data_IF_165699911010
#
_entry.id   IF_165699911010
#
_cell.length_a   1.000
_cell.length_b   1.000
_cell.length_c   1.000
_cell.angle_alpha   90.00
_cell.angle_beta   90.00
_cell.angle_gamma   90.00
#
_symmetry.space_group_name_H-M   'P 1'
#
loop_
_entity.id
_entity.type
_entity.pdbx_description
1 polymer ?
#
# COMPACT_ATOMS: atom_id res chain seq x y z
N UNK A 1 -3.38 -26.94 2.44
CA UNK A 1 -2.59 -26.29 1.78
C UNK A 1 -1.54 -25.12 1.77
N UNK A 2 -0.71 -24.80 1.73
CA UNK A 2 0.80 -24.44 2.25
C UNK A 2 0.46 -22.49 2.53
N UNK A 3 0.02 -22.50 3.14
CA UNK A 3 0.21 -20.75 2.97
C UNK A 3 1.72 -20.47 3.35
N UNK A 4 2.05 -20.47 1.25
CA UNK A 4 3.55 -19.89 1.50
C UNK A 4 2.90 -18.19 1.82
N UNK A 5 3.91 -17.52 2.65
CA UNK A 5 3.78 -16.26 2.98
C UNK A 5 3.78 -15.37 1.93
N UNK A 6 2.94 -15.19 0.87
CA UNK A 6 3.04 -14.04 -0.24
C UNK A 6 2.58 -12.75 0.41
N UNK A 7 3.84 -11.89 0.09
CA UNK A 7 3.84 -10.70 0.78
C UNK A 7 3.63 -9.52 -0.71
N UNK A 8 2.42 -8.96 -0.69
CA UNK A 8 2.15 -8.42 -2.06
C UNK A 8 2.20 -6.72 -1.52
N UNK A 9 3.02 -6.40 -3.05
CA UNK A 9 3.73 -4.95 -2.65
C UNK A 9 2.70 -3.65 -2.97
N UNK A 10 2.20 -2.52 -2.41
CA UNK A 10 1.83 -1.20 -2.33
C UNK A 10 2.15 -0.86 -3.48
N UNK A 11 1.67 -0.47 -5.17
CA UNK A 11 1.94 0.09 -6.18
C UNK A 11 2.23 1.75 -5.63
N UNK A 12 1.78 2.59 -4.71
CA UNK A 12 1.34 3.54 -4.39
C UNK A 12 3.19 3.98 -3.31
N UNK A 13 2.99 2.86 -2.60
CA UNK A 13 4.54 3.55 -1.33
C UNK A 13 5.48 2.40 -0.88
N UNK A 14 5.39 1.52 -1.95
CA UNK A 14 6.33 0.24 -1.78
C UNK A 14 5.94 -0.63 -0.36
N UNK A 15 5.07 -0.25 -0.10
CA UNK A 15 5.15 -1.26 1.00
C UNK A 15 4.84 -2.71 0.69
N UNK A 16 5.57 -4.05 0.87
CA UNK A 16 5.83 -5.20 0.73
C UNK A 16 4.59 -6.27 2.05
N UNK A 17 3.85 -5.24 2.69
CA UNK A 17 3.03 -6.27 3.23
C UNK A 17 1.75 -6.48 3.04
N UNK A 18 1.41 -6.44 2.04
CA UNK A 18 -0.35 -6.36 1.69
C UNK A 18 -1.08 -7.67 1.85
N UNK A 19 -1.82 -7.93 2.83
CA UNK A 19 -2.57 -9.37 2.78
C UNK A 19 -2.93 -9.89 1.16
N UNK A 20 -3.72 -9.26 -0.06
CA UNK A 20 -4.10 -9.26 -1.10
C UNK A 20 -3.75 -8.39 -1.91
N UNK A 21 -3.15 -8.93 -3.11
CA UNK A 21 -2.66 -7.88 -4.11
C UNK A 21 -3.77 -6.75 -4.31
N UNK A 22 -3.60 -5.43 -4.56
CA UNK A 22 -4.05 -5.06 -5.16
C UNK A 22 -5.30 -4.68 -6.41
N UNK A 23 -4.65 -5.87 -7.43
CA UNK A 23 -5.72 -5.96 -8.02
C UNK A 23 -5.31 -7.78 -8.74
N UNK A 24 -6.15 -8.14 -8.77
CA UNK A 24 -5.94 -10.03 -9.18
C UNK A 24 -6.05 -9.91 -11.39
N UNK A 25 -5.38 -11.52 -11.23
CA UNK A 25 -4.80 -11.90 -12.88
C UNK A 25 -5.79 -11.07 -13.60
N UNK A 26 -7.08 -10.59 -13.12
CA UNK A 26 -8.40 -10.41 -14.32
C UNK A 26 -8.66 -8.69 -14.42
N UNK A 27 -8.11 -7.86 -12.99
CA UNK A 27 -7.91 -6.50 -12.86
C UNK A 27 -9.34 -6.54 -12.05
N UNK A 28 -9.77 -7.38 -11.07
CA UNK A 28 -10.73 -6.64 -10.15
C UNK A 28 -9.26 -6.44 -8.82
N UNK A 29 -10.19 -5.05 -8.22
CA UNK A 29 -9.38 -4.80 -6.71
C UNK A 29 -9.94 -5.39 -5.96
N UNK A 30 -8.93 -5.25 -4.89
CA UNK A 30 -9.15 -6.24 -3.48
C UNK A 30 -10.30 -5.22 -2.59
N UNK A 31 -10.34 -3.98 -3.02
CA UNK A 31 -10.94 -3.07 -1.68
C UNK A 31 -9.88 -2.92 -0.91
N UNK A 32 -8.95 -3.71 -0.38
CA UNK A 32 -8.46 -3.34 0.66
C UNK A 32 -7.52 -1.77 0.82
N UNK A 33 -7.31 -1.59 1.90
CA UNK A 33 -6.55 -0.22 2.08
C UNK A 33 -5.13 -0.29 2.43
N UNK A 34 -3.91 -0.07 1.90
CA UNK A 34 -2.87 -0.26 2.25
C UNK A 34 -2.62 0.98 3.71
N UNK A 35 -2.13 -0.12 4.74
CA UNK A 35 -1.95 0.33 6.01
C UNK A 35 -0.93 0.99 6.04
N UNK A 36 -0.05 0.88 5.22
CA UNK A 36 1.24 2.49 5.43
C UNK A 36 0.72 4.14 4.41
N UNK A 37 0.30 3.77 3.06
CA UNK A 37 -0.23 5.33 2.81
C UNK A 37 -1.50 5.20 2.75
N UNK A 38 -2.67 4.54 3.09
CA UNK A 38 -3.96 4.52 2.87
C UNK A 38 -5.05 4.97 1.77
N UNK A 39 -4.29 4.47 0.76
CA UNK A 39 -4.80 4.15 -0.54
C UNK A 39 -5.21 2.78 -0.50
N UNK A 40 -6.82 3.31 -0.61
CA UNK A 40 -8.29 2.31 -1.18
C UNK A 40 -8.34 1.79 -2.26
N UNK A 41 -7.61 0.39 -2.83
CA UNK A 41 -7.58 0.08 -4.38
C UNK A 41 -8.84 -0.11 -4.72
N UNK A 42 -9.48 0.26 -6.18
CA UNK A 42 -10.47 0.32 -6.81
C UNK A 42 -11.32 1.60 -6.51
N UNK A 43 -10.70 2.31 -5.47
CA UNK A 43 -11.28 3.65 -5.22
C UNK A 43 -10.62 5.11 -5.39
N UNK A 44 -9.50 5.04 -4.53
CA UNK A 44 -8.50 5.95 -4.60
C UNK A 44 -8.18 6.22 -6.35
N UNK A 45 -7.66 5.05 -6.59
CA UNK A 45 -6.78 4.67 -8.04
C UNK A 45 -7.80 4.63 -8.61
N UNK A 46 -9.41 4.05 -8.99
CA UNK A 46 -9.94 4.93 -10.35
C UNK A 46 -10.23 5.84 -10.67
N UNK A 47 -9.59 6.60 -9.66
CA UNK A 47 -9.75 8.17 -10.43
C UNK A 47 -8.53 8.99 -10.64
N UNK A 48 -7.34 8.45 -9.44
CA UNK A 48 -5.85 9.21 -9.37
C UNK A 48 -5.02 8.50 -9.47
N UNK A 49 -3.88 8.84 -10.25
CA UNK A 49 -2.66 7.80 -10.86
C UNK A 49 -1.88 7.85 -9.36
N UNK A 50 -1.32 6.60 -9.86
CA UNK A 50 -0.53 5.64 -8.19
C UNK A 50 0.45 7.00 -8.23
N UNK A 51 1.01 7.78 -9.07
CA UNK A 51 2.46 8.67 -8.45
C UNK A 51 1.79 9.73 -7.96
N UNK A 52 -0.01 10.16 -7.96
CA UNK A 52 -0.26 11.63 -7.41
C UNK A 52 -0.57 11.22 -5.92
N UNK A 53 -1.27 10.05 -5.80
CA UNK A 53 -1.42 9.35 -4.69
C UNK A 53 -0.06 9.11 -3.49
N UNK A 54 0.79 8.89 -4.15
CA UNK A 54 2.58 8.67 -3.52
C UNK A 54 2.88 10.02 -3.75
N UNK A 55 2.58 11.48 -4.31
CA UNK A 55 3.62 12.48 -3.95
C UNK A 55 2.11 12.91 -2.86
N UNK A 56 0.89 13.03 -2.85
CA UNK A 56 0.01 13.25 -1.58
C UNK A 56 0.49 12.57 -0.39
N UNK A 57 0.69 11.35 0.06
CA UNK A 57 1.18 10.99 0.90
C UNK A 57 3.03 11.42 1.26
N UNK A 58 3.62 11.94 0.02
CA UNK A 58 4.75 12.23 0.44
C UNK A 58 4.84 13.77 1.11
N UNK A 59 3.75 14.25 0.52
CA UNK A 59 3.24 15.66 1.18
C UNK A 59 2.68 15.65 1.65
N UNK A 60 2.25 14.99 3.08
CA UNK A 60 2.20 14.84 4.26
C UNK A 60 2.77 14.30 5.10
N UNK A 61 3.77 13.81 4.91
CA UNK A 61 5.22 13.49 5.85
C UNK A 61 5.24 12.02 5.78
N UNK A 62 4.76 11.40 4.70
CA UNK A 62 5.05 9.82 4.71
C UNK A 62 4.79 8.80 5.96
N UNK A 63 3.13 9.71 6.75
CA UNK A 63 3.20 8.90 7.99
C UNK A 63 2.56 7.28 8.00
N UNK A 64 2.42 6.76 8.32
CA UNK A 64 1.93 5.62 8.84
C UNK A 64 0.60 5.76 8.77
N UNK A 65 -0.30 5.04 7.90
CA UNK A 65 -1.97 5.71 7.79
C UNK A 65 -2.70 5.08 9.17
N UNK A 66 -2.06 3.83 8.93
CA UNK A 66 -3.26 2.71 10.14
C UNK A 66 -3.27 2.96 11.09
N UNK A 67 -4.24 2.76 12.25
CA UNK A 67 -4.65 2.94 13.35
C UNK A 67 -4.74 2.09 14.18
N UNK A 68 -5.15 0.91 13.14
CA UNK A 68 -5.79 -0.41 13.42
C UNK A 68 -4.30 -1.07 13.68
N UNK A 69 -3.16 -1.50 12.95
CA UNK A 69 -2.34 -2.15 12.14
C UNK A 69 -0.95 -1.21 12.56
N UNK A 70 0.07 -1.64 13.47
CA UNK A 70 0.82 -0.80 13.63
C UNK A 70 1.84 -1.22 12.54
N UNK A 71 2.45 0.06 12.48
CA UNK A 71 3.92 0.13 11.69
C UNK A 71 4.90 -1.48 11.79
N UNK A 72 5.64 -1.72 11.18
CA UNK A 72 6.49 -2.59 11.63
C UNK A 72 7.97 -1.99 12.66
N UNK A 73 8.47 -3.16 13.09
CA UNK A 73 9.38 -2.51 13.94
C UNK A 73 10.66 -1.83 12.99
N UNK A 74 11.06 -0.53 13.41
CA UNK A 74 11.91 0.20 12.75
C UNK A 74 11.51 0.74 11.25
N UNK A 75 10.52 0.34 10.97
CA UNK A 75 9.89 0.91 9.54
C UNK A 75 10.29 2.36 9.44
N UNK A 76 10.74 2.25 7.96
CA UNK A 76 11.08 4.21 7.53
C UNK A 76 10.57 4.27 5.86
N UNK A 77 10.31 5.20 5.93
CA UNK A 77 9.09 5.55 4.64
C UNK A 77 10.16 5.77 4.00
N UNK A 78 11.00 6.35 3.77
CA UNK A 78 12.02 6.45 2.34
C UNK A 78 12.77 5.61 1.85
N UNK A 79 13.45 4.63 2.90
CA UNK A 79 13.82 3.22 2.54
C UNK A 79 12.19 2.57 1.87
N UNK A 80 11.04 2.32 1.89
CA UNK A 80 10.03 2.22 1.70
C UNK A 80 9.94 2.05 0.13
N UNK A 81 9.97 3.46 -0.03
CA UNK A 81 10.12 4.32 -1.58
C UNK A 81 11.19 3.42 -2.49
N UNK A 82 12.21 3.61 -2.10
CA UNK A 82 13.40 2.85 -3.01
C UNK A 82 13.08 1.23 -3.00
N UNK A 83 12.17 0.67 -2.35
CA UNK A 83 11.80 -0.95 -2.66
C UNK A 83 10.83 -1.42 -3.87
#
# INVERSE_FOLDING_TARGET
>A
MIAGNVSYFCPVCGYVGLEDPPYDDVGCSSFGICPSCGTQFGYDDATSAYADLRRLWISKGMLWWSKAQASPSGWDPVRQLQA
#
